data_IF_174581926544
#
_entry.id   IF_174581926544
#
_cell.length_a   1.000
_cell.length_b   1.000
_cell.length_c   1.000
_cell.angle_alpha   90.00
_cell.angle_beta   90.00
_cell.angle_gamma   90.00
#
_symmetry.space_group_name_H-M   'P 1'
#
loop_
_entity.id
_entity.type
_entity.pdbx_description
1 polymer ?
#
# COMPACT_ATOMS: atom_id res chain seq x y z
N UNK A 1 34.45 11.63 50.58
CA UNK A 1 35.38 11.59 51.31
C UNK A 1 36.92 11.27 50.12
N UNK A 2 38.10 12.54 50.46
CA UNK A 2 38.85 12.58 49.03
C UNK A 2 39.40 11.41 48.64
N UNK A 3 40.06 11.85 47.61
CA UNK A 3 41.43 11.43 46.73
C UNK A 3 41.47 10.73 45.62
N UNK A 4 41.85 10.84 44.37
CA UNK A 4 42.85 12.10 44.23
C UNK A 4 43.38 11.77 42.49
N UNK A 5 43.43 12.62 41.65
CA UNK A 5 43.94 12.17 39.98
C UNK A 5 45.28 13.56 39.54
N UNK A 6 46.35 12.44 39.15
CA UNK A 6 47.36 12.95 38.77
C UNK A 6 48.43 12.11 37.87
N UNK A 7 48.19 12.16 36.73
CA UNK A 7 48.44 13.54 36.46
C UNK A 7 49.70 12.71 34.79
N UNK A 8 49.47 13.29 33.59
CA UNK A 8 51.04 12.80 32.69
C UNK A 8 50.66 12.79 31.23
N UNK A 9 50.90 14.07 30.39
CA UNK A 9 51.13 14.41 29.19
C UNK A 9 52.53 14.28 28.79
N UNK A 10 52.27 14.04 27.58
CA UNK A 10 53.58 14.75 26.32
C UNK A 10 54.17 13.59 25.92
N UNK A 11 53.78 13.12 24.08
CA UNK A 11 54.18 14.19 23.30
C UNK A 11 56.04 13.61 22.56
N UNK A 12 56.05 12.83 20.97
CA UNK A 12 56.79 13.64 20.39
C UNK A 12 58.03 13.09 19.94
N UNK A 13 57.68 12.57 18.53
CA UNK A 13 59.45 12.70 17.93
C UNK A 13 59.81 11.61 17.20
N UNK A 14 59.99 11.02 16.24
CA UNK A 14 60.82 11.31 14.57
C UNK A 14 62.33 10.72 14.59
N UNK A 15 62.78 9.65 13.60
CA UNK A 15 63.49 9.80 12.73
C UNK A 15 64.08 8.46 12.47
N UNK A 16 64.57 7.91 11.34
CA UNK A 16 64.91 8.38 10.06
C UNK A 16 65.61 7.03 9.01
N UNK A 17 65.48 6.65 8.04
CA UNK A 17 66.35 6.64 6.81
C UNK A 17 66.01 5.64 5.36
N UNK A 18 65.06 6.09 4.71
CA UNK A 18 66.47 6.36 3.37
C UNK A 18 66.88 4.91 2.52
N UNK A 19 66.93 4.74 1.20
CA UNK A 19 65.97 5.44 0.42
C UNK A 19 67.10 3.96 -1.13
N UNK A 20 66.21 4.70 -1.81
CA UNK A 20 66.89 4.15 -3.86
C UNK A 20 65.73 2.97 -4.55
N UNK A 21 65.55 3.15 -5.81
CA UNK A 21 65.89 3.92 -6.97
C UNK A 21 64.77 3.31 -7.91
N UNK A 22 63.74 4.31 -8.51
CA UNK A 22 64.15 4.60 -10.04
C UNK A 22 63.88 3.43 -11.19
N UNK A 23 62.79 3.26 -12.01
CA UNK A 23 63.16 3.91 -13.09
C UNK A 23 61.75 4.00 -14.51
N UNK A 24 61.37 5.11 -15.17
CA UNK A 24 60.37 5.26 -15.77
C UNK A 24 60.81 4.80 -17.95
N UNK A 25 59.48 4.72 -18.50
CA UNK A 25 59.72 4.69 -19.59
C UNK A 25 58.03 4.48 -20.56
N UNK A 26 57.79 5.48 -21.55
CA UNK A 26 56.47 4.97 -22.25
C UNK A 26 57.25 5.05 -23.65
N UNK A 27 56.05 4.23 -24.56
CA UNK A 27 55.99 4.87 -26.35
C UNK A 27 56.99 3.91 -27.24
N UNK A 28 57.01 3.91 -28.20
CA UNK A 28 55.46 3.47 -29.40
C UNK A 28 56.10 2.64 -30.52
N UNK A 29 55.13 2.35 -31.58
CA UNK A 29 55.00 2.30 -32.85
C UNK A 29 55.77 0.54 -33.41
N UNK A 30 55.27 -0.23 -34.19
CA UNK A 30 55.51 -0.53 -35.54
C UNK A 30 54.26 -1.20 -36.27
N UNK A 31 54.07 -0.81 -37.52
CA UNK A 31 53.27 -1.62 -38.88
C UNK A 31 53.76 -2.53 -39.68
N UNK A 32 52.96 -3.00 -40.36
CA UNK A 32 53.00 -3.97 -41.83
C UNK A 32 51.72 -4.33 -42.28
N UNK A 33 51.49 -4.10 -43.22
CA UNK A 33 50.38 -5.13 -44.64
C UNK A 33 51.16 -5.86 -45.51
N UNK A 34 50.50 -6.59 -46.40
CA UNK A 34 49.16 -5.93 -47.14
C UNK A 34 48.20 -7.48 -47.29
N UNK A 35 46.94 -7.01 -48.18
CA UNK A 35 46.15 -7.53 -49.28
C UNK A 35 47.20 -8.99 -50.30
N UNK A 36 45.71 -9.76 -50.56
CA UNK A 36 44.38 -9.20 -50.86
C UNK A 36 43.56 -10.75 -51.13
N UNK A 37 42.26 -10.85 -51.83
CA UNK A 37 41.02 -11.66 -51.67
C UNK A 37 40.90 -12.77 -52.57
N UNK A 38 40.28 -14.13 -52.48
CA UNK A 38 38.63 -13.93 -52.56
C UNK A 38 37.79 -15.28 -52.04
N UNK A 39 36.64 -15.18 -52.65
CA UNK A 39 35.69 -16.05 -52.56
C UNK A 39 34.41 -16.38 -51.61
N UNK A 40 33.52 -15.76 -51.60
CA UNK A 40 31.90 -16.43 -51.14
C UNK A 40 31.79 -17.10 -51.16
N UNK A 41 31.47 -18.02 -49.86
CA UNK A 41 30.19 -19.13 -50.01
C UNK A 41 29.40 -18.95 -48.83
N UNK A 42 27.80 -18.81 -49.32
CA UNK A 42 26.80 -18.90 -48.45
C UNK A 42 26.90 -19.26 -47.23
N UNK A 43 27.26 -18.67 -46.21
CA UNK A 43 26.32 -19.28 -44.38
C UNK A 43 24.67 -18.60 -44.92
N UNK A 44 23.72 -19.10 -44.82
CA UNK A 44 22.50 -18.04 -44.70
C UNK A 44 22.44 -17.64 -43.05
N UNK A 45 22.40 -16.46 -43.32
CA UNK A 45 22.30 -16.02 -41.77
C UNK A 45 21.09 -15.80 -41.96
N UNK A 46 20.45 -16.63 -40.33
CA UNK A 46 18.68 -16.95 -40.46
C UNK A 46 18.37 -15.37 -40.53
N UNK A 47 17.97 -14.34 -41.08
CA UNK A 47 17.51 -13.11 -40.94
C UNK A 47 16.67 -13.88 -39.55
N UNK A 48 16.10 -13.23 -38.52
CA UNK A 48 15.68 -13.23 -37.44
C UNK A 48 14.24 -12.68 -37.69
N UNK A 49 13.62 -14.43 -37.53
CA UNK A 49 12.30 -14.30 -37.80
C UNK A 49 11.37 -13.29 -36.96
N UNK A 50 11.50 -12.52 -37.50
CA UNK A 50 10.32 -11.32 -36.58
C UNK A 50 9.25 -12.00 -35.79
N UNK A 51 10.20 -12.81 -34.57
CA UNK A 51 9.37 -12.85 -33.21
C UNK A 51 8.60 -11.77 -32.59
N UNK A 52 7.42 -11.90 -33.93
CA UNK A 52 6.78 -10.50 -33.38
C UNK A 52 4.90 -10.95 -33.23
N UNK A 53 4.94 -10.92 -31.65
CA UNK A 53 3.73 -11.07 -31.19
C UNK A 53 2.45 -12.09 -31.20
N UNK A 54 3.39 -13.29 -30.02
CA UNK A 54 3.13 -14.15 -29.59
C UNK A 54 2.14 -14.20 -28.72
N UNK A 55 0.88 -14.28 -28.27
CA UNK A 55 0.06 -13.92 -27.17
C UNK A 55 0.22 -14.73 -25.81
N UNK A 56 1.04 -13.57 -24.83
CA UNK A 56 1.54 -14.12 -23.34
C UNK A 56 0.07 -14.06 -22.73
N UNK A 57 -0.63 -14.92 -21.69
CA UNK A 57 -1.69 -14.69 -20.98
C UNK A 57 -0.83 -13.45 -19.89
N UNK A 58 -2.03 -12.46 -19.37
CA UNK A 58 -2.11 -11.53 -18.55
C UNK A 58 -1.50 -11.78 -17.00
N UNK A 59 -0.62 -11.10 -16.54
CA UNK A 59 -0.98 -11.66 -14.41
C UNK A 59 -1.67 -10.82 -14.05
N UNK A 60 -2.46 -11.15 -13.61
CA UNK A 60 -3.73 -10.55 -12.55
C UNK A 60 -2.86 -9.94 -11.13
N UNK A 61 -3.55 -8.91 -10.48
CA UNK A 61 -2.83 -8.45 -9.47
C UNK A 61 -4.19 -7.94 -8.66
N UNK A 62 -4.27 -7.86 -7.50
CA UNK A 62 -5.27 -7.73 -6.75
C UNK A 62 -5.19 -6.34 -6.01
N UNK A 63 -6.20 -5.81 -5.51
CA UNK A 63 -6.29 -4.47 -5.90
C UNK A 63 -7.66 -4.22 -4.59
N UNK A 64 -7.56 -3.10 -4.06
CA UNK A 64 -8.65 -2.63 -2.89
C UNK A 64 -9.43 -1.88 -3.12
N UNK A 65 -10.49 -1.23 -3.14
CA UNK A 65 -11.43 0.34 -3.02
C UNK A 65 -11.25 0.81 -2.01
N UNK A 66 -10.37 2.04 -1.63
CA UNK A 66 -10.48 2.96 -0.66
C UNK A 66 -11.56 4.10 -0.82
N UNK A 67 -12.66 4.35 -0.40
CA UNK A 67 -13.49 5.22 -0.67
C UNK A 67 -12.96 6.86 0.39
N UNK A 68 -12.40 7.73 0.02
CA UNK A 68 -11.70 9.11 0.42
C UNK A 68 -12.00 10.19 -0.49
N UNK A 69 -13.07 11.41 0.52
CA UNK A 69 -13.55 12.59 0.23
C UNK A 69 -14.89 12.19 -1.26
N UNK A 70 -15.41 11.00 -0.95
CA UNK A 70 -16.26 10.41 -1.76
C UNK A 70 -15.89 10.23 -2.96
N UNK A 71 -14.15 9.35 -3.12
CA UNK A 71 -13.85 9.50 -4.21
C UNK A 71 -13.38 8.20 -4.01
N UNK A 72 -13.31 6.87 -5.22
CA UNK A 72 -12.86 5.59 -5.07
C UNK A 72 -11.24 5.71 -5.27
N UNK A 73 -10.53 5.08 -4.57
CA UNK A 73 -8.87 4.93 -4.82
C UNK A 73 -8.47 3.82 -5.22
N UNK A 74 -8.66 2.85 -6.02
CA UNK A 74 -7.78 1.57 -6.04
C UNK A 74 -6.56 1.65 -5.47
N UNK A 75 -6.57 0.70 -4.66
CA UNK A 75 -4.89 0.28 -3.70
C UNK A 75 -4.27 -0.83 -4.23
N UNK A 76 -3.05 -1.34 -4.80
CA UNK A 76 -2.72 -2.52 -4.93
C UNK A 76 -2.42 -3.40 -3.73
N UNK A 77 -2.91 -4.19 -3.61
CA UNK A 77 -1.95 -5.18 -2.58
C UNK A 77 -0.82 -5.59 -2.49
N UNK A 78 0.45 -5.64 -1.89
CA UNK A 78 2.09 -6.00 -1.77
C UNK A 78 2.13 -7.54 -2.72
N UNK A 79 3.17 -7.55 -3.34
CA UNK A 79 3.23 -8.88 -4.49
C UNK A 79 2.33 -10.17 -3.10
N UNK A 80 3.43 -9.97 -2.49
CA UNK A 80 3.06 -11.58 -1.21
C UNK A 80 1.18 -11.78 -1.10
N UNK A 81 0.90 -10.95 -0.65
CA UNK A 81 -0.53 -10.88 -0.71
C UNK A 81 -1.38 -10.77 -1.57
N UNK A 82 -1.28 -10.03 -2.95
CA UNK A 82 -1.89 -10.76 -4.10
C UNK A 82 -1.16 -12.01 -4.68
N UNK A 83 0.04 -12.35 -4.48
CA UNK A 83 -0.04 -14.01 -4.84
C UNK A 83 -1.03 -15.08 -3.83
N UNK A 84 -0.63 -14.54 -2.88
CA UNK A 84 -1.48 -15.52 -1.90
C UNK A 84 -3.04 -15.42 -2.24
N UNK A 85 -3.93 -14.21 -2.28
CA UNK A 85 -4.75 -13.86 -3.05
C UNK A 85 -5.44 -14.93 -3.93
N UNK A 86 -4.36 -14.71 -5.26
CA UNK A 86 -4.22 -15.73 -6.75
C UNK A 86 -4.64 -16.89 -6.38
N UNK A 87 -3.25 -17.55 -5.47
CA UNK A 87 -3.50 -19.23 -5.55
C UNK A 87 -4.66 -19.92 -4.78
N UNK A 88 -5.22 -18.75 -3.79
CA UNK A 88 -6.26 -18.78 -2.73
C UNK A 88 -7.42 -18.45 -3.99
N UNK A 89 -7.59 -18.29 -5.18
CA UNK A 89 -8.46 -18.11 -6.10
C UNK A 89 -8.79 -18.93 -6.94
N UNK A 90 -7.76 -19.63 -7.46
CA UNK A 90 -7.57 -20.50 -8.36
C UNK A 90 -7.00 -21.99 -8.10
N UNK A 91 -7.12 -22.15 -6.82
CA UNK A 91 -7.12 -23.81 -6.23
C UNK A 91 -8.96 -24.87 -6.52
N UNK A 92 -9.94 -24.02 -6.69
CA UNK A 92 -10.57 -24.85 -7.20
C UNK A 92 -11.54 -25.23 -5.88
N UNK A 93 -11.78 -24.79 -4.69
CA UNK A 93 -12.31 -25.38 -3.20
C UNK A 93 -13.59 -24.01 -3.86
N UNK A 94 -14.43 -24.48 -2.75
CA UNK A 94 -15.45 -23.28 -3.40
C UNK A 94 -15.17 -21.52 -2.56
N UNK A 95 -14.82 -20.91 -3.33
CA UNK A 95 -14.74 -19.32 -3.20
C UNK A 95 -15.26 -18.90 -1.93
N UNK A 96 -16.40 -19.37 -1.64
CA UNK A 96 -17.35 -18.69 -0.81
C UNK A 96 -16.68 -18.68 0.70
N UNK A 97 -16.65 -19.42 0.83
CA UNK A 97 -15.67 -19.21 2.67
C UNK A 97 -14.51 -19.46 2.92
N UNK A 98 -13.99 -19.01 1.24
CA UNK A 98 -12.23 -18.41 1.45
C UNK A 98 -11.79 -17.30 2.04
N UNK A 99 -11.63 -17.37 3.45
CA UNK A 99 -10.63 -15.98 3.76
C UNK A 99 -9.21 -16.05 3.86
N UNK A 100 -8.57 -14.86 3.54
CA UNK A 100 -6.78 -15.00 3.44
C UNK A 100 -6.49 -13.44 4.10
N UNK A 101 -6.11 -14.23 4.90
CA UNK A 101 -4.97 -12.88 5.64
C UNK A 101 -4.12 -12.23 5.13
N UNK A 102 -4.66 -10.58 5.04
CA UNK A 102 -3.69 -9.51 4.56
C UNK A 102 -2.94 -8.73 4.82
N UNK A 103 -2.05 -8.00 4.50
CA UNK A 103 -1.69 -6.50 5.30
C UNK A 103 -0.87 -7.19 6.64
N UNK A 104 -0.60 -8.46 7.04
CA UNK A 104 0.40 -8.95 7.73
C UNK A 104 -0.76 -9.19 9.13
N UNK A 105 -1.85 -9.66 8.28
CA UNK A 105 -2.80 -10.44 9.06
C UNK A 105 -3.77 -9.62 9.50
N UNK A 106 -3.82 -8.19 9.63
CA UNK A 106 -4.19 -7.09 9.95
C UNK A 106 -6.23 -7.15 9.21
N UNK A 107 -6.12 -7.50 7.82
CA UNK A 107 -7.23 -7.59 7.16
C UNK A 107 -7.55 -8.94 7.33
N UNK A 108 -8.42 -9.43 6.69
CA UNK A 108 -9.24 -10.66 6.38
C UNK A 108 -10.20 -10.37 4.90
N UNK A 109 -9.81 -10.90 3.56
CA UNK A 109 -10.40 -11.22 2.32
C UNK A 109 -10.92 -12.08 2.43
N UNK A 110 -12.19 -11.65 2.09
CA UNK A 110 -13.43 -13.01 1.88
C UNK A 110 -13.28 -13.03 0.36
N UNK A 111 -13.30 -14.29 -0.22
CA UNK A 111 -12.67 -14.35 -1.87
C UNK A 111 -14.20 -13.97 -2.84
N UNK A 112 -15.60 -15.21 -1.77
CA UNK A 112 -16.55 -14.84 -1.89
C UNK A 112 -17.55 -13.55 -2.57
N UNK A 113 -17.13 -13.28 -1.08
CA UNK A 113 -17.88 -11.96 -1.50
C UNK A 113 -17.35 -10.68 -1.92
N UNK A 114 -15.93 -10.72 -2.73
CA UNK A 114 -14.72 -9.74 -3.24
C UNK A 114 -15.18 -8.60 -1.82
N UNK A 115 -14.64 -9.15 -0.66
CA UNK A 115 -14.84 -8.18 0.46
C UNK A 115 -13.44 -8.06 1.41
N UNK A 116 -13.05 -6.65 1.75
CA UNK A 116 -11.74 -6.94 2.94
C UNK A 116 -12.37 -5.83 4.22
N UNK A 117 -12.44 -6.93 5.25
CA UNK A 117 -12.62 -6.78 6.10
C UNK A 117 -11.25 -6.38 7.70
N UNK A 118 -11.09 -5.45 8.25
CA UNK A 118 -10.47 -5.16 9.42
C UNK A 118 -10.53 -5.87 10.77
N UNK A 119 -9.70 -6.56 11.33
CA UNK A 119 -9.60 -7.76 12.32
C UNK A 119 -10.01 -6.96 13.57
N UNK A 120 -8.44 -5.71 14.03
CA UNK A 120 -8.75 -5.19 14.82
C UNK A 120 -9.39 -4.16 15.10
N UNK A 121 -9.90 -3.38 14.42
CA UNK A 121 -10.34 -2.42 14.37
C UNK A 121 -11.32 -2.32 14.15
N UNK A 122 -12.62 -1.27 14.13
CA UNK A 122 -14.01 -1.39 13.02
C UNK A 122 -13.65 -0.36 11.71
N UNK A 123 -13.99 -0.99 10.73
CA UNK A 123 -13.90 -0.06 9.57
C UNK A 123 -14.73 -0.64 8.79
N UNK A 124 -15.52 0.23 8.08
CA UNK A 124 -16.76 -0.25 6.85
C UNK A 124 -15.90 -1.66 5.50
N UNK A 125 -15.92 -2.67 5.42
CA UNK A 125 -15.66 -2.87 4.46
C UNK A 125 -15.34 -2.41 3.59
N UNK A 126 -13.98 -3.02 2.67
CA UNK A 126 -13.58 -2.53 1.74
C UNK A 126 -14.01 -3.59 0.53
N UNK A 127 -14.02 -2.93 -1.15
CA UNK A 127 -13.97 -4.19 -1.73
C UNK A 127 -12.65 -4.56 -2.74
N UNK A 128 -12.35 -5.77 -2.78
CA UNK A 128 -11.50 -6.27 -3.24
C UNK A 128 -11.84 -6.52 -4.54
N UNK A 129 -10.39 -6.56 -5.75
CA UNK A 129 -11.03 -6.76 -7.15
C UNK A 129 -9.43 -7.24 -7.85
N UNK A 130 -9.63 -8.48 -8.35
CA UNK A 130 -8.89 -9.27 -9.59
C UNK A 130 -8.55 -8.24 -10.69
N UNK A 131 -7.50 -8.08 -10.84
CA UNK A 131 -7.45 -6.52 -11.80
C UNK A 131 -6.71 -7.41 -12.92
N UNK A 132 -6.99 -7.10 -14.15
CA UNK A 132 -5.61 -7.72 -15.75
C UNK A 132 -6.03 -6.26 -16.25
N UNK A 133 -6.98 -5.37 -16.18
CA UNK A 133 -7.58 -4.02 -17.30
C UNK A 133 -7.64 -3.10 -16.86
N UNK A 134 -6.80 -1.82 -17.12
CA UNK A 134 -7.20 -0.41 -16.57
C UNK A 134 -7.56 0.28 -17.32
N UNK A 135 -8.26 1.78 -17.49
CA UNK A 135 -8.54 2.48 -17.66
C UNK A 135 -7.75 3.89 -17.16
N UNK A 136 -6.94 4.91 -17.72
CA UNK A 136 -6.81 6.11 -17.08
C UNK A 136 -7.80 7.12 -16.82
N UNK A 137 -8.05 7.15 -15.52
CA UNK A 137 -8.92 8.35 -15.16
C UNK A 137 -8.77 9.86 -15.44
N UNK A 138 -9.70 10.37 -15.77
CA UNK A 138 -10.49 11.57 -16.51
C UNK A 138 -9.48 13.10 -15.87
N UNK A 139 -9.16 12.86 -14.68
CA UNK A 139 -8.41 14.18 -13.58
C UNK A 139 -7.56 13.89 -12.96
N UNK A 140 -7.00 12.62 -12.42
CA UNK A 140 -5.89 12.33 -11.17
C UNK A 140 -4.32 11.41 -12.03
N UNK A 141 -4.47 10.92 -13.49
CA UNK A 141 -3.75 10.26 -13.78
C UNK A 141 -3.64 9.10 -13.90
N UNK A 142 -4.93 9.04 -12.29
CA UNK A 142 -4.84 7.52 -11.60
C UNK A 142 -5.38 6.35 -12.74
N UNK A 143 -5.04 4.98 -12.28
CA UNK A 143 -5.43 3.97 -13.14
C UNK A 143 -6.88 3.32 -12.33
N UNK A 144 -7.79 3.28 -13.02
CA UNK A 144 -9.28 2.26 -12.41
C UNK A 144 -8.85 0.91 -12.84
N UNK A 145 -9.35 -0.14 -11.97
CA UNK A 145 -9.44 -1.01 -13.17
C UNK A 145 -10.60 -1.34 -13.33
N UNK A 146 -11.17 -2.33 -14.36
CA UNK A 146 -12.15 -2.52 -15.30
C UNK A 146 -13.16 -3.78 -14.02
N UNK A 147 -13.94 -4.27 -14.12
CA UNK A 147 -14.65 -5.04 -13.56
C UNK A 147 -13.82 -6.42 -13.77
N UNK A 148 -14.19 -7.41 -13.16
CA UNK A 148 -13.10 -8.86 -13.42
C UNK A 148 -13.96 -9.86 -14.68
N UNK A 149 -15.49 -9.53 -15.11
CA UNK A 149 -16.38 -10.27 -15.88
C UNK A 149 -15.84 -9.27 -17.15
N UNK A 150 -15.99 -7.71 -17.28
CA UNK A 150 -15.44 -7.08 -18.29
C UNK A 150 -14.00 -7.26 -18.60
N UNK A 151 -13.05 -7.61 -17.48
CA UNK A 151 -11.77 -7.73 -18.13
C UNK A 151 -11.64 -8.92 -19.03
N UNK A 152 -12.37 -9.90 -18.28
CA UNK A 152 -12.63 -11.21 -19.08
C UNK A 152 -12.62 -11.10 -20.54
N UNK A 153 -13.55 -10.46 -20.77
CA UNK A 153 -14.09 -9.78 -22.44
C UNK A 153 -12.74 -9.56 -22.77
N UNK A 154 -12.12 -8.53 -22.57
CA UNK A 154 -11.47 -7.81 -22.78
C UNK A 154 -10.25 -8.74 -23.07
N UNK A 155 -9.63 -9.54 -22.44
CA UNK A 155 -8.45 -10.14 -22.43
C UNK A 155 -8.95 -11.22 -23.67
N UNK A 156 -10.31 -12.04 -23.63
CA UNK A 156 -10.51 -12.82 -24.68
C UNK A 156 -10.46 -11.80 -25.94
N UNK A 157 -10.87 -11.01 -26.51
CA UNK A 157 -10.64 -10.49 -27.66
C UNK A 157 -9.42 -9.25 -27.80
N UNK A 158 -8.33 -9.02 -27.06
CA UNK A 158 -7.15 -8.96 -27.33
C UNK A 158 -6.26 -10.29 -27.45
N UNK A 159 -6.64 -11.84 -27.16
CA UNK A 159 -6.00 -12.45 -27.03
C UNK A 159 -6.39 -13.01 -29.22
N UNK A 160 -7.83 -12.79 -29.29
CA UNK A 160 -8.28 -13.39 -30.29
C UNK A 160 -7.50 -12.00 -31.66
N UNK A 161 -7.39 -10.93 -30.86
CA UNK A 161 -7.00 -9.33 -32.08
C UNK A 161 -5.29 -9.80 -32.29
N UNK A 162 -4.62 -10.35 -31.54
CA UNK A 162 -3.06 -10.96 -31.55
C UNK A 162 -3.16 -12.01 -32.16
N UNK A 163 -3.65 -13.04 -31.69
CA UNK A 163 -3.63 -14.32 -32.47
C UNK A 163 -3.80 -14.57 -34.26
N UNK A 164 -5.24 -13.48 -34.43
CA UNK A 164 -5.40 -13.48 -35.60
C UNK A 164 -4.98 -12.11 -36.64
N UNK A 165 -3.95 -11.16 -35.93
CA UNK A 165 -3.84 -10.14 -36.62
C UNK A 165 -4.67 -9.23 -36.59
N UNK A 166 -6.11 -9.69 -36.14
CA UNK A 166 -7.37 -8.71 -36.80
C UNK A 166 -7.38 -7.36 -35.53
N UNK A 167 -6.91 -6.52 -35.37
CA UNK A 167 -7.43 -4.98 -34.77
C UNK A 167 -8.72 -4.48 -34.75
N UNK A 168 -8.67 -3.38 -34.11
CA UNK A 168 -10.17 -1.94 -34.63
C UNK A 168 -11.06 -2.81 -34.34
N UNK A 169 -10.65 -4.15 -33.00
CA UNK A 169 -12.39 -4.59 -32.84
C UNK A 169 -12.79 -3.49 -31.86
N UNK A 170 -14.04 -3.49 -31.73
CA UNK A 170 -15.15 -2.39 -31.06
C UNK A 170 -15.86 -3.25 -29.44
N UNK A 171 -15.49 -2.72 -28.68
CA UNK A 171 -16.07 -3.50 -27.53
C UNK A 171 -17.01 -2.45 -26.75
N UNK A 172 -18.58 -3.30 -26.75
CA UNK A 172 -19.22 -2.59 -25.70
C UNK A 172 -19.40 -3.00 -24.71
N UNK A 173 -18.72 -1.76 -23.25
CA UNK A 173 -19.07 -2.37 -22.15
C UNK A 173 -20.26 -1.95 -21.58
N UNK A 174 -20.49 -2.86 -20.31
CA UNK A 174 -22.07 -2.98 -19.32
C UNK A 174 -22.67 -1.19 -19.53
N UNK A 175 -21.87 0.31 -19.53
CA UNK A 175 -22.41 1.24 -19.53
C UNK A 175 -22.40 1.43 -20.91
N UNK A 176 -22.51 0.76 -21.96
CA UNK A 176 -22.34 1.04 -23.05
C UNK A 176 -21.51 2.54 -23.88
N UNK A 177 -19.93 2.45 -22.79
CA UNK A 177 -18.85 3.18 -23.39
C UNK A 177 -18.01 1.79 -24.24
N UNK A 178 -17.37 2.73 -25.45
CA UNK A 178 -16.82 1.78 -26.07
C UNK A 178 -15.39 1.41 -25.82
N UNK A 179 -15.05 0.94 -26.54
CA UNK A 179 -13.12 0.34 -26.02
C UNK A 179 -12.58 -0.03 -27.47
N UNK A 180 -11.94 0.13 -27.60
CA UNK A 180 -11.29 0.01 -29.42
C UNK A 180 -10.20 -0.53 -29.17
N UNK A 181 -9.71 -1.64 -29.39
CA UNK A 181 -7.92 -2.00 -29.67
C UNK A 181 -7.27 -1.81 -30.83
N UNK A 182 -6.93 -0.65 -30.82
CA UNK A 182 -6.18 -0.58 -32.48
C UNK A 182 -4.78 -1.29 -32.59
N UNK A 183 -3.75 -1.80 -31.23
CA UNK A 183 -2.81 -2.49 -31.52
C UNK A 183 -2.46 -2.80 -30.05
N UNK A 184 -1.12 -3.44 -29.67
CA UNK A 184 -0.82 -3.30 -27.97
C UNK A 184 -0.45 -2.32 -27.31
N UNK A 185 -0.02 -1.29 -27.95
CA UNK A 185 0.17 0.02 -26.53
C UNK A 185 -0.86 0.71 -27.57
N UNK A 186 -2.09 1.04 -28.33
CA UNK A 186 -2.65 2.18 -28.18
C UNK A 186 -3.98 1.44 -27.76
N UNK A 187 -4.95 1.49 -27.15
CA UNK A 187 -5.67 0.97 -26.97
C UNK A 187 -6.69 2.15 -26.62
N UNK A 188 -8.15 1.92 -26.56
CA UNK A 188 -8.92 3.42 -26.33
C UNK A 188 -9.98 3.41 -25.62
N UNK A 189 -10.78 4.00 -25.11
CA UNK A 189 -11.97 3.98 -24.07
C UNK A 189 -12.77 4.98 -24.46
N UNK A 190 -13.73 4.68 -25.15
CA UNK A 190 -14.71 6.57 -25.36
C UNK A 190 -15.98 6.19 -24.34
N UNK A 191 -16.26 7.40 -23.93
CA UNK A 191 -17.56 7.50 -23.02
C UNK A 191 -18.62 8.07 -24.05
N UNK A 192 -20.11 7.27 -23.42
CA UNK A 192 -21.01 7.82 -24.21
C UNK A 192 -21.05 9.26 -24.01
N UNK A 193 -21.51 9.63 -25.33
CA UNK A 193 -22.32 11.12 -25.44
C UNK A 193 -23.55 11.53 -24.78
N UNK A 194 -23.70 11.97 -23.48
CA UNK A 194 -24.94 12.46 -23.14
C UNK A 194 -25.50 12.85 -24.02
N UNK A 195 -26.91 12.12 -24.14
CA UNK A 195 -27.48 12.73 -25.79
C UNK A 195 -27.99 14.40 -26.21
N UNK A 196 -27.64 14.79 -27.02
CA UNK A 196 -27.47 16.07 -27.34
C UNK A 196 -29.13 16.69 -27.13
N UNK A 197 -29.55 17.71 -26.83
CA UNK A 197 -30.34 18.10 -26.44
C UNK A 197 -30.83 18.87 -28.12
N UNK A 198 -32.10 18.83 -28.55
CA UNK A 198 -32.25 19.14 -29.64
C UNK A 198 -32.56 20.62 -30.27
N UNK A 199 -31.73 21.58 -29.39
CA UNK A 199 -31.44 22.68 -29.10
C UNK A 199 -29.99 23.80 -29.25
N UNK A 200 -29.14 23.02 -30.37
CA UNK A 200 -28.05 23.86 -31.09
C UNK A 200 -27.31 24.45 -30.39
N UNK A 201 -26.74 24.28 -29.22
CA UNK A 201 -26.03 24.51 -28.40
C UNK A 201 -24.75 23.20 -27.91
N UNK A 202 -23.47 23.19 -28.57
CA UNK A 202 -22.09 22.57 -28.24
C UNK A 202 -21.94 22.65 -26.63
N UNK A 203 -22.25 22.00 -26.22
CA UNK A 203 -21.43 21.92 -24.98
C UNK A 203 -20.21 20.91 -25.22
N UNK A 204 -18.65 21.62 -25.96
CA UNK A 204 -17.54 20.98 -26.09
C UNK A 204 -16.91 19.64 -24.88
N UNK A 205 -18.18 19.75 -23.84
CA UNK A 205 -17.00 18.26 -23.36
C UNK A 205 -17.52 16.62 -23.99
N UNK A 206 -16.74 17.07 -25.51
CA UNK A 206 -16.52 15.45 -26.10
C UNK A 206 -15.72 14.75 -24.91
N UNK A 207 -15.93 14.18 -23.86
CA UNK A 207 -15.34 13.21 -23.21
C UNK A 207 -13.72 12.72 -24.03
N UNK A 208 -12.59 13.57 -23.25
CA UNK A 208 -11.20 12.86 -24.08
C UNK A 208 -11.25 11.54 -24.30
N UNK A 209 -10.82 10.62 -25.12
CA UNK A 209 -10.57 9.37 -25.01
C UNK A 209 -9.91 8.81 -24.06
N UNK A 210 -9.70 7.79 -23.23
CA UNK A 210 -9.03 7.19 -22.31
C UNK A 210 -8.35 6.63 -22.64
N UNK A 211 -6.75 6.28 -22.32
CA UNK A 211 -6.07 5.67 -22.59
C UNK A 211 -6.64 4.28 -21.80
N UNK A 212 -6.42 2.64 -21.90
CA UNK A 212 -6.66 1.37 -21.37
C UNK A 212 -5.63 0.50 -21.74
N UNK A 213 -4.86 0.20 -20.57
CA UNK A 213 -3.76 -0.41 -20.55
C UNK A 213 -3.84 -2.04 -19.98
N UNK A 214 -3.29 -3.04 -20.23
CA UNK A 214 -3.03 -4.36 -20.49
C UNK A 214 -2.09 -4.41 -18.84
N UNK A 215 -2.60 -5.39 -17.41
CA UNK A 215 -1.36 -5.86 -16.74
C UNK A 215 -0.81 -4.64 -16.00
N UNK A 216 -0.58 -5.00 -14.48
CA UNK A 216 0.03 -3.58 -13.78
C UNK A 216 1.59 -3.61 -14.30
N UNK A 217 2.11 -4.02 -15.38
CA UNK A 217 3.63 -3.36 -15.63
C UNK A 217 3.46 -2.27 -16.64
N UNK A 218 1.95 -2.28 -17.07
CA UNK A 218 1.68 -0.91 -17.64
C UNK A 218 0.90 -0.13 -17.54
N UNK A 219 0.79 0.13 -16.06
CA UNK A 219 0.57 1.09 -15.53
C UNK A 219 2.06 1.62 -14.22
N UNK A 220 1.91 3.49 -14.33
CA UNK A 220 2.62 3.65 -13.09
C UNK A 220 2.31 3.67 -11.58
N UNK A 221 2.29 2.03 -11.14
CA UNK A 221 1.82 1.62 -10.17
C UNK A 221 3.07 1.24 -9.26
N UNK A 222 3.10 1.97 -7.81
CA UNK A 222 4.37 1.05 -6.72
C UNK A 222 3.92 0.02 -6.30
N UNK A 223 3.85 -1.31 -6.60
CA UNK A 223 3.74 -2.56 -5.46
C UNK A 223 4.33 -2.81 -4.83
N UNK A 224 5.02 -2.72 -3.51
CA UNK A 224 5.86 -3.08 -2.45
C UNK A 224 6.43 -4.64 -2.29
N UNK A 225 7.09 -4.99 -1.99
CA UNK A 225 7.11 -6.31 -1.79
C UNK A 225 6.57 -6.45 -0.42
N UNK A 226 6.09 -8.09 0.41
CA UNK A 226 5.46 -7.81 1.32
C UNK A 226 6.32 -7.19 3.13
N UNK A 227 5.79 -7.80 4.07
CA UNK A 227 6.37 -7.71 4.94
C UNK A 227 6.96 -9.01 5.70
N UNK A 228 7.59 -9.05 6.40
CA UNK A 228 8.41 -9.89 7.04
C UNK A 228 7.09 -10.86 7.85
N UNK A 229 7.08 -11.68 7.98
CA UNK A 229 5.78 -12.46 8.44
C UNK A 229 6.39 -12.57 10.09
N UNK A 230 7.50 -13.15 10.48
CA UNK A 230 8.20 -13.22 11.53
C UNK A 230 8.02 -11.80 12.63
N UNK A 231 7.46 -11.56 13.80
CA UNK A 231 6.95 -10.39 14.43
C UNK A 231 7.53 -10.06 15.50
N UNK A 232 8.80 -9.75 15.74
CA UNK A 232 9.27 -9.37 17.15
C UNK A 232 9.14 -8.69 18.36
N UNK A 233 7.84 -7.81 18.16
CA UNK A 233 7.43 -6.65 19.08
C UNK A 233 6.06 -6.72 18.82
N UNK A 234 4.93 -6.61 19.67
CA UNK A 234 3.80 -5.87 19.46
C UNK A 234 3.93 -4.79 20.71
N UNK A 235 2.93 -3.58 19.53
CA UNK A 235 3.06 -2.14 20.30
C UNK A 235 1.59 -2.11 20.31
N UNK A 236 0.76 -1.57 21.26
CA UNK A 236 -0.58 -1.01 21.68
C UNK A 236 0.12 0.44 21.40
N UNK A 237 -0.90 1.44 20.02
CA UNK A 237 -0.67 2.52 20.38
C UNK A 237 -2.31 3.38 20.43
N UNK A 238 -2.38 3.87 21.25
CA UNK A 238 -3.33 4.70 22.11
C UNK A 238 -3.59 5.94 22.13
N UNK A 239 -4.46 6.31 21.21
CA UNK A 239 -4.83 7.94 21.25
C UNK A 239 -4.97 8.43 22.66
N UNK A 240 -4.81 9.78 22.24
CA UNK A 240 -5.57 10.60 23.62
C UNK A 240 -6.38 10.94 23.25
N UNK A 241 -7.27 12.16 24.04
CA UNK A 241 -8.36 12.78 23.72
C UNK A 241 -8.87 13.23 22.36
N UNK A 242 -10.37 12.89 22.37
CA UNK A 242 -11.17 12.51 21.14
C UNK A 242 -10.69 12.09 19.64
N UNK A 243 -11.62 11.98 18.98
CA UNK A 243 -11.51 10.70 17.39
C UNK A 243 -10.34 11.12 16.84
N UNK A 244 -9.95 12.20 17.23
CA UNK A 244 -8.95 12.52 15.96
C UNK A 244 -7.61 12.51 16.95
N UNK A 245 -6.34 11.84 15.94
CA UNK A 245 -4.94 11.60 16.58
C UNK A 245 -4.30 12.38 16.63
N UNK A 246 -4.73 13.83 15.56
CA UNK A 246 -3.42 14.33 15.56
C UNK A 246 -3.98 15.93 14.58
N UNK A 247 -3.40 17.00 14.47
CA UNK A 247 -3.66 18.05 14.45
C UNK A 247 -4.54 18.58 13.00
N UNK A 248 -4.36 17.41 11.91
CA UNK A 248 -4.62 17.04 10.54
C UNK A 248 -6.34 16.37 10.83
N UNK A 249 -6.67 16.18 12.13
CA UNK A 249 -7.98 15.32 12.30
C UNK A 249 -8.26 13.82 11.61
N UNK A 250 -6.74 12.99 11.61
CA UNK A 250 -6.56 11.86 11.11
C UNK A 250 -7.50 10.93 11.97
N UNK A 251 -7.60 9.70 11.82
CA UNK A 251 -7.89 8.56 12.40
C UNK A 251 -6.35 7.63 13.45
N UNK A 252 -6.49 7.22 14.19
CA UNK A 252 -5.86 6.34 15.08
C UNK A 252 -5.14 5.77 14.14
N UNK A 253 -6.13 4.53 13.21
CA UNK A 253 -5.75 3.70 11.97
C UNK A 253 -4.76 4.54 11.08
N UNK A 254 -4.60 5.62 10.81
CA UNK A 254 -3.85 6.46 9.82
C UNK A 254 -2.68 6.75 10.35
N UNK A 255 -2.29 7.09 11.71
CA UNK A 255 -1.34 7.84 12.70
C UNK A 255 -0.50 6.20 12.73
N UNK A 256 -0.80 4.94 12.51
CA UNK A 256 -0.53 3.82 12.94
C UNK A 256 0.05 3.18 11.83
N UNK A 257 -0.49 3.72 10.66
CA UNK A 257 -0.21 3.34 9.48
C UNK A 257 1.32 3.68 9.42
N UNK A 258 1.40 5.11 9.47
CA UNK A 258 2.43 5.84 9.07
C UNK A 258 3.65 5.43 9.82
N UNK A 259 3.45 5.07 11.37
CA UNK A 259 3.74 4.12 12.03
C UNK A 259 4.53 2.79 12.01
N UNK A 260 3.75 1.93 11.34
CA UNK A 260 4.31 0.99 10.27
C UNK A 260 4.81 0.97 9.35
N UNK A 261 4.52 2.30 8.53
CA UNK A 261 5.39 2.44 7.15
C UNK A 261 6.85 2.76 7.40
N UNK A 262 6.94 3.82 8.31
CA UNK A 262 8.48 4.27 8.89
C UNK A 262 9.45 3.26 9.28
N UNK A 263 8.62 2.19 10.22
CA UNK A 263 9.39 0.70 11.06
C UNK A 263 10.11 0.05 9.98
N UNK A 264 8.51 -0.53 8.68
CA UNK A 264 8.93 -1.64 7.62
C UNK A 264 10.31 -0.85 6.73
N UNK A 265 10.61 0.75 6.72
CA UNK A 265 11.06 0.92 6.06
C UNK A 265 12.46 1.38 6.01
N UNK A 266 12.89 1.39 7.37
CA UNK A 266 13.96 1.56 9.09
C UNK A 266 14.56 0.14 8.87
N UNK A 267 13.39 -0.74 8.56
CA UNK A 267 13.95 -2.19 8.53
C UNK A 267 14.94 -2.58 6.96
N UNK A 268 14.68 -1.88 6.11
CA UNK A 268 14.61 -2.31 4.57
C UNK A 268 16.13 -1.38 4.16
N UNK A 269 15.88 -0.11 5.18
CA UNK A 269 17.50 0.46 4.49
C UNK A 269 18.08 0.21 5.43
N UNK A 270 18.16 0.27 7.09
CA UNK A 270 19.19 -0.13 7.72
C UNK A 270 19.43 -1.35 8.30
N UNK A 271 19.12 -2.48 8.30
CA UNK A 271 18.78 -3.81 8.69
C UNK A 271 18.59 -5.16 7.58
N UNK A 272 18.77 -4.56 6.03
CA UNK A 272 18.52 -5.59 5.10
C UNK A 272 18.97 -6.50 5.08
N UNK A 273 20.21 -7.14 5.86
CA UNK A 273 20.99 -7.99 5.95
C UNK A 273 20.26 -8.93 7.07
N UNK A 274 20.05 -8.16 8.25
CA UNK A 274 19.82 -8.83 9.31
C UNK A 274 18.22 -9.72 9.07
N UNK A 275 17.31 -9.10 7.77
CA UNK A 275 16.01 -9.42 7.91
C UNK A 275 16.15 -10.57 6.95
N UNK A 276 17.07 -10.32 5.99
CA UNK A 276 17.70 -11.14 4.83
C UNK A 276 18.08 -12.62 5.43
N UNK A 277 18.51 -12.59 6.50
CA UNK A 277 19.27 -13.45 7.23
C UNK A 277 18.10 -14.40 8.26
N UNK A 278 17.18 -13.67 8.21
CA UNK A 278 15.84 -13.90 9.70
C UNK A 278 16.14 -14.19 10.72
N UNK A 279 17.12 -12.93 11.40
CA UNK A 279 17.61 -12.56 12.12
C UNK A 279 16.47 -11.82 13.02
N UNK A 280 16.28 -10.96 12.41
CA UNK A 280 14.76 -10.10 12.78
C UNK A 280 13.76 -9.76 12.14
N UNK A 281 12.36 -9.58 13.05
CA UNK A 281 11.40 -9.49 12.34
C UNK A 281 10.69 -8.37 12.41
N UNK A 282 9.51 -7.97 12.35
CA UNK A 282 9.00 -6.38 12.43
C UNK A 282 8.28 -6.26 13.65
N UNK A 283 8.09 -5.09 13.92
CA UNK A 283 7.50 -4.45 14.78
C UNK A 283 6.03 -4.31 14.57
N UNK A 284 4.69 -5.09 15.17
CA UNK A 284 3.88 -4.77 14.92
C UNK A 284 2.74 -3.85 15.56
N UNK A 285 2.43 -2.82 15.16
CA UNK A 285 1.77 -1.69 15.59
C UNK A 285 0.53 -2.08 15.33
N UNK A 286 -0.46 -2.07 16.66
CA UNK A 286 -2.36 -2.30 16.77
C UNK A 286 -2.84 -1.37 17.30
N UNK A 287 -3.72 -0.30 16.59
CA UNK A 287 -4.25 0.71 17.18
C UNK A 287 -5.41 0.54 18.27
N UNK A 288 -5.26 1.03 19.66
CA UNK A 288 -6.65 1.21 20.62
C UNK A 288 -7.20 2.22 20.28
N UNK A 289 -8.59 1.59 19.94
CA UNK A 289 -9.87 2.69 19.97
C UNK A 289 -10.62 2.59 21.14
N UNK A 290 -10.33 3.42 21.79
CA UNK A 290 -11.13 3.58 23.31
C UNK A 290 -12.87 4.46 23.69
N UNK A 291 -12.62 5.60 21.97
CA UNK A 291 -13.42 6.42 22.22
C UNK A 291 -15.11 5.80 21.83
N UNK A 292 -14.67 4.88 20.50
CA UNK A 292 -16.11 4.56 20.03
C UNK A 292 -17.13 3.63 21.19
N UNK A 293 -16.06 3.17 22.00
CA UNK A 293 -16.84 2.23 23.23
C UNK A 293 -17.59 2.75 24.41
N UNK A 294 -16.39 3.80 24.47
CA UNK A 294 -17.41 4.98 25.92
C UNK A 294 -18.33 6.26 25.18
N UNK A 295 -18.11 6.08 23.85
CA UNK A 295 -19.66 7.16 23.58
C UNK A 295 -20.78 6.54 23.38
N UNK A 296 -20.27 4.83 23.34
CA UNK A 296 -21.86 4.21 22.98
C UNK A 296 -22.36 3.98 24.42
N UNK A 297 -22.05 3.53 25.71
CA UNK A 297 -22.52 3.90 26.20
C UNK A 297 -23.92 4.79 27.18
N UNK A 298 -24.29 5.98 26.16
CA UNK A 298 -25.20 6.53 26.45
C UNK A 298 -24.94 8.04 26.59
N UNK A 299 -23.63 8.21 27.45
CA UNK A 299 -23.07 9.76 27.39
C UNK A 299 -23.71 10.39 26.93
N UNK A 300 -23.03 10.45 25.31
CA UNK A 300 -23.94 11.46 24.46
C UNK A 300 -25.17 11.62 24.04
N UNK A 301 -26.23 10.61 24.82
CA UNK A 301 -27.56 11.17 25.04
C UNK A 301 -28.19 12.11 26.41
N UNK A 302 -27.01 12.24 27.28
CA UNK A 302 -26.89 12.88 28.29
C UNK A 302 -26.94 14.23 28.12
N UNK A 303 -26.01 14.03 27.45
CA UNK A 303 -25.30 15.21 26.97
C UNK A 303 -25.50 16.16 25.69
N UNK A 304 -26.54 15.17 24.53
CA UNK A 304 -27.60 16.05 24.21
C UNK A 304 -28.98 16.88 24.96
N UNK A 305 -28.99 16.12 26.07
CA UNK A 305 -29.95 16.79 27.01
C UNK A 305 -29.47 18.33 27.71
N UNK A 306 -27.91 18.36 27.88
CA UNK A 306 -27.42 19.62 28.41
C UNK A 306 -27.02 20.62 27.67
N UNK A 307 -26.90 19.91 26.41
CA UNK A 307 -25.92 21.44 25.30
C UNK A 307 -27.18 21.81 24.62
N UNK A 308 -27.16 23.13 24.59
CA UNK A 308 -27.91 23.90 23.59
C UNK A 308 -28.49 23.86 21.71
N UNK A 309 -29.45 23.93 21.92
CA UNK A 309 -30.04 23.68 20.65
C UNK A 309 -29.19 24.56 19.29
N UNK A 310 -28.60 25.97 19.59
CA UNK A 310 -28.31 27.08 18.77
C UNK A 310 -27.54 26.88 17.87
N UNK A 311 -26.31 26.11 18.77
CA UNK A 311 -24.80 26.05 17.96
C UNK A 311 -24.66 24.64 17.76
N UNK A 312 -24.75 24.35 16.47
CA UNK A 312 -24.55 22.77 15.84
C UNK A 312 -22.82 22.43 16.26
N UNK A 313 -22.21 23.58 15.64
CA UNK A 313 -20.64 23.36 15.36
C UNK A 313 -20.29 23.32 16.80
N UNK A 314 -19.95 23.91 17.54
CA UNK A 314 -19.70 23.80 19.15
C UNK A 314 -20.34 23.04 19.62
N UNK A 315 -21.47 22.70 19.76
CA UNK A 315 -21.73 20.81 20.01
C UNK A 315 -21.07 19.96 19.83
N UNK A 316 -20.56 19.96 18.56
CA UNK A 316 -19.86 18.71 17.94
C UNK A 316 -18.34 18.75 18.05
N UNK A 317 -18.01 20.10 18.56
CA UNK A 317 -16.94 20.13 18.97
C UNK A 317 -16.66 20.01 20.78
N UNK A 318 -17.65 20.88 21.24
CA UNK A 318 -17.37 19.85 22.77
C UNK A 318 -17.75 18.44 23.25
N UNK A 319 -18.53 18.18 22.75
CA UNK A 319 -18.94 16.44 22.47
C UNK A 319 -17.61 15.64 22.36
N UNK A 320 -17.36 15.73 20.95
CA UNK A 320 -15.72 15.56 20.39
C UNK A 320 -14.69 15.76 21.53
N UNK A 321 -14.29 16.39 22.02
CA UNK A 321 -13.04 16.71 22.25
C UNK A 321 -13.08 17.64 23.94
N UNK A 322 -14.08 18.24 24.32
CA UNK A 322 -13.93 19.01 25.26
C UNK A 322 -14.66 18.05 26.73
N UNK A 323 -14.89 17.14 26.55
CA UNK A 323 -15.97 16.07 27.20
C UNK A 323 -15.14 14.94 27.82
N UNK A 324 -14.06 14.68 27.47
CA UNK A 324 -12.78 13.93 27.20
C UNK A 324 -12.08 14.61 28.06
N UNK A 325 -11.62 15.82 28.30
CA UNK A 325 -11.15 16.71 29.28
C UNK A 325 -11.79 16.84 30.53
N UNK A 326 -12.80 16.54 30.65
CA UNK A 326 -14.07 16.57 31.40
C UNK A 326 -13.71 15.11 32.08
N UNK A 327 -13.84 13.93 31.24
CA UNK A 327 -13.79 12.53 31.78
C UNK A 327 -12.34 12.46 32.37
N UNK A 328 -11.74 13.04 32.00
CA UNK A 328 -9.88 12.78 32.23
C UNK A 328 -9.89 13.35 33.79
N UNK A 329 -9.97 14.27 33.70
CA UNK A 329 -10.84 14.95 35.64
C UNK A 329 -11.24 14.40 36.16
N UNK A 330 -12.32 13.62 36.64
CA UNK A 330 -13.22 13.30 36.69
C UNK A 330 -13.09 11.76 37.13
N UNK A 331 -12.34 11.68 38.78
CA UNK A 331 -11.62 10.04 39.68
C UNK A 331 -12.78 8.98 38.68
N UNK A 332 -14.10 9.31 38.82
CA UNK A 332 -15.10 8.09 38.15
C UNK A 332 -15.17 7.71 36.80
N UNK A 333 -14.86 8.83 35.59
CA UNK A 333 -14.59 9.01 34.33
C UNK A 333 -13.29 8.29 34.00
N UNK A 334 -12.07 8.74 35.06
CA UNK A 334 -10.95 8.25 34.48
C UNK A 334 -10.74 6.72 34.54
N UNK A 335 -11.36 6.15 35.94
CA UNK A 335 -11.47 4.40 35.80
C UNK A 335 -12.36 3.83 35.01
N UNK A 336 -13.14 4.36 34.19
CA UNK A 336 -13.95 3.89 33.18
C UNK A 336 -13.38 3.84 31.59
N UNK A 337 -12.72 4.84 31.74
CA UNK A 337 -11.40 5.12 30.03
C UNK A 337 -10.42 4.26 30.46
N UNK A 338 -9.42 3.55 31.92
CA UNK A 338 -8.42 2.80 31.81
C UNK A 338 -9.25 1.73 31.74
N UNK A 339 -9.85 1.46 32.47
CA UNK A 339 -10.64 -0.27 32.00
C UNK A 339 -11.09 -0.56 30.86
N UNK A 340 -11.47 0.51 30.21
CA UNK A 340 -12.10 0.44 28.60
C UNK A 340 -10.82 0.18 27.88
N UNK A 341 -9.68 0.90 27.82
CA UNK A 341 -8.41 0.81 27.29
C UNK A 341 -7.75 -0.81 27.24
N UNK A 342 -7.69 -0.77 28.93
CA UNK A 342 -7.00 -2.48 29.39
C UNK A 342 -8.28 -3.25 28.39
N UNK A 343 -9.48 -3.36 28.60
CA UNK A 343 -10.11 -4.41 28.01
C UNK A 343 -9.75 -4.44 26.78
N UNK A 344 -9.91 -3.24 25.77
CA UNK A 344 -9.88 -3.35 24.83
C UNK A 344 -8.39 -3.74 24.24
N UNK A 345 -7.39 -3.69 24.63
CA UNK A 345 -5.85 -4.09 24.53
C UNK A 345 -5.77 -5.68 24.96
N UNK A 346 -6.89 -6.36 25.63
CA UNK A 346 -6.91 -7.34 25.80
C UNK A 346 -7.42 -8.10 24.83
N UNK A 347 -8.52 -7.62 24.24
CA UNK A 347 -9.29 -8.15 23.18
C UNK A 347 -8.38 -8.43 22.28
N UNK A 348 -7.93 -7.27 21.68
CA UNK A 348 -6.71 -7.12 20.83
C UNK A 348 -5.63 -7.93 20.51
N UNK A 349 -5.28 -8.18 22.19
CA UNK A 349 -4.18 -9.16 22.08
C UNK A 349 -4.43 -10.11 21.88
N UNK A 350 -5.56 -10.77 22.70
CA UNK A 350 -6.19 -12.27 22.49
C UNK A 350 -6.70 -12.88 20.95
N UNK A 351 -6.90 -11.95 20.27
CA UNK A 351 -7.25 -11.88 18.49
C UNK A 351 -5.85 -11.89 18.05
N UNK A 352 -5.05 -11.00 18.47
CA UNK A 352 -3.34 -11.08 17.58
C UNK A 352 -2.49 -12.76 18.20
N UNK A 353 -2.73 -13.03 19.24
CA UNK A 353 -2.34 -14.75 19.92
C UNK A 353 -3.07 -15.57 18.76
N UNK A 354 -4.74 -15.57 18.82
CA UNK A 354 -4.99 -16.54 17.75
C UNK A 354 -4.38 -16.84 16.81
N UNK A 355 -3.85 -15.47 15.55
CA UNK A 355 -3.86 -15.40 14.63
C UNK A 355 -1.74 -15.59 14.85
N UNK A 356 -1.42 -15.56 15.65
CA UNK A 356 0.12 -15.37 15.61
C UNK A 356 0.28 -16.34 17.13
N UNK A 357 0.37 -17.42 17.08
CA UNK A 357 0.40 -18.74 18.02
C UNK A 357 2.28 -18.95 18.46
N UNK A 358 3.01 -18.76 17.57
CA UNK A 358 4.18 -18.72 18.13
C UNK A 358 4.84 -17.19 18.05
N UNK A 359 3.90 -16.19 18.63
CA UNK A 359 4.79 -15.00 18.82
C UNK A 359 5.01 -15.41 20.52
N UNK A 360 7.04 -14.83 20.45
CA UNK A 360 7.34 -15.12 21.62
C UNK A 360 8.02 -13.36 21.95
N UNK A 361 7.53 -12.28 21.27
CA UNK A 361 7.81 -11.10 21.31
C UNK A 361 7.87 -10.44 22.61
N UNK A 362 8.19 -9.06 22.60
CA UNK A 362 7.84 -7.94 23.78
C UNK A 362 6.76 -7.83 23.46
N UNK A 363 5.82 -7.26 24.36
CA UNK A 363 4.54 -6.56 24.38
C UNK A 363 4.75 -4.64 24.90
N UNK A 364 4.60 -3.43 24.05
CA UNK A 364 4.93 -2.12 25.18
C UNK A 364 3.61 -1.40 24.35
N UNK A 365 3.10 -0.16 25.12
CA UNK A 365 2.26 0.89 24.96
C UNK A 365 2.58 1.92 24.67
N UNK A 366 2.20 2.31 23.67
CA UNK A 366 2.39 3.78 23.48
C UNK A 366 1.56 4.68 23.05
N UNK A 367 1.47 5.80 24.21
CA UNK A 367 0.45 6.91 24.01
C UNK A 367 0.61 8.39 23.34
N UNK A 368 -0.16 8.20 22.45
CA UNK A 368 -0.11 10.19 21.50
C UNK A 368 -1.32 10.83 22.31
N UNK A 369 -0.95 11.77 23.16
CA UNK A 369 -1.75 12.64 23.28
C UNK A 369 -1.82 14.31 22.59
N UNK A 370 -2.42 15.20 22.60
CA UNK A 370 -2.68 16.58 21.80
C UNK A 370 -1.59 17.30 22.05
N UNK A 371 -0.32 16.84 22.45
CA UNK A 371 0.64 17.61 23.09
C UNK A 371 1.75 17.57 23.57
N UNK A 372 1.75 16.07 24.25
CA UNK A 372 3.00 15.02 25.15
C UNK A 372 2.63 13.89 24.69
N UNK A 373 4.30 13.31 24.11
CA UNK A 373 4.32 11.94 24.30
C UNK A 373 4.53 11.47 25.60
N UNK A 374 3.94 10.54 26.64
CA UNK A 374 4.34 10.10 27.47
C UNK A 374 4.55 8.56 27.57
N UNK A 375 5.92 8.29 27.31
CA UNK A 375 6.09 7.03 27.23
C UNK A 375 6.07 5.87 28.86
N UNK A 376 5.20 4.88 28.48
CA UNK A 376 4.83 3.92 30.04
C UNK A 376 5.22 2.55 29.74
#
# INVERSE_FOLDING_TARGET
MYHSSCGGTLAGSAKMSEMSSVDSNQEHLSQSDPSPSPNSSSSFELIDMDVSSLYEPVSSHWFYCKVIDSKEIWIPFNSDDSQQLEEAHGSGKECNERVVPTDGGRYDVHLGERMRYAVYWDEPPSEVRRCTWFYKGDKDNKYVPYSESFSQVLEETYMLAVTLDEWKKKLESPNREIIVLHNPKLMVHYQPVAGSDEWGSTSTEQGRPRSVKRGVENIPVDIHCGEPLQIDHLVFVVHGIGPACDLRFRSIVQCVNDFRNVSLNLLRTHFKKAQENQQIGRVEFLPVNWHSPLHSTGVDVDLQRITLPSINRLRHFTNDTILDVFFYNSPTYCQTIVDTVASEMNRIYTLFLQRNPDFKGGVSIAGHSLGFIRNY
#
